data_IF_297344299588
#
_entry.id   IF_297344299588
#
_cell.length_a   1.000
_cell.length_b   1.000
_cell.length_c   1.000
_cell.angle_alpha   90.00
_cell.angle_beta   90.00
_cell.angle_gamma   90.00
#
_symmetry.space_group_name_H-M   'P 1'
#
loop_
_entity.id
_entity.type
_entity.pdbx_description
1 polymer ?
#
# COMPACT_ATOMS: atom_id res chain seq x y z
N UNK A 1 -10.91 17.29 5.26
CA UNK A 1 -10.92 15.44 5.11
C UNK A 1 -9.91 15.51 4.81
N UNK A 2 -8.45 14.29 5.15
CA UNK A 2 -6.99 14.05 4.54
C UNK A 2 -7.54 13.54 3.04
N UNK A 3 -7.38 13.86 2.16
CA UNK A 3 -7.27 13.75 0.96
C UNK A 3 -7.43 12.01 0.60
N UNK A 4 -6.38 11.21 1.59
CA UNK A 4 -5.85 10.14 1.55
C UNK A 4 -7.12 9.16 1.91
N UNK A 5 -8.07 9.32 2.96
CA UNK A 5 -9.04 8.94 3.00
C UNK A 5 -10.43 9.45 2.06
N UNK A 6 -10.23 10.08 1.18
CA UNK A 6 -11.53 10.05 -0.01
C UNK A 6 -10.45 8.92 -0.84
N UNK A 7 -9.59 8.89 -1.11
CA UNK A 7 -9.05 8.04 -2.15
C UNK A 7 -9.32 6.17 -1.77
N UNK A 8 -9.07 6.12 -0.22
CA UNK A 8 -9.25 4.76 0.37
C UNK A 8 -10.65 4.41 0.30
N UNK A 9 -11.42 5.43 0.11
CA UNK A 9 -13.36 4.92 0.53
C UNK A 9 -13.69 5.36 -0.73
N UNK A 10 -12.89 5.11 -2.10
CA UNK A 10 -13.50 4.65 -2.99
C UNK A 10 -14.67 3.07 -3.11
N UNK A 11 -15.49 3.17 -3.82
CA UNK A 11 -16.82 2.05 -3.72
C UNK A 11 -15.96 0.49 -3.74
N UNK A 12 -14.92 0.22 -4.36
CA UNK A 12 -14.36 -1.01 -4.31
C UNK A 12 -13.23 -1.56 -3.09
N UNK A 13 -13.06 -0.40 -2.39
CA UNK A 13 -11.75 -0.95 -1.07
C UNK A 13 -12.66 -2.13 -0.17
N UNK A 14 -12.01 -3.14 0.10
CA UNK A 14 -12.76 -3.85 0.82
C UNK A 14 -12.56 -3.38 2.32
N UNK A 15 -14.29 -3.43 3.26
CA UNK A 15 -14.12 -3.13 4.58
C UNK A 15 -12.97 -2.70 5.36
N UNK A 16 -11.72 -3.35 5.46
CA UNK A 16 -10.55 -3.57 6.52
C UNK A 16 -9.84 -2.43 6.64
N UNK A 17 -9.89 -1.24 5.01
CA UNK A 17 -8.68 -0.34 4.83
C UNK A 17 -8.95 0.81 6.13
N UNK A 18 -10.52 1.48 6.16
CA UNK A 18 -10.61 2.55 6.91
C UNK A 18 -10.62 2.33 8.08
N UNK A 19 -10.78 1.11 8.43
CA UNK A 19 -10.52 1.04 10.23
C UNK A 19 -9.34 0.86 10.36
N UNK A 20 -8.20 -0.38 9.83
CA UNK A 20 -6.82 -0.15 9.91
C UNK A 20 -6.45 1.48 9.67
N UNK A 21 -6.51 2.40 9.11
CA UNK A 21 -6.34 3.81 8.56
C UNK A 21 -6.42 4.94 9.64
N UNK A 22 -7.89 4.02 10.73
CA UNK A 22 -8.20 5.09 11.98
C UNK A 22 -7.35 5.07 13.29
N UNK A 23 -6.74 3.94 12.58
CA UNK A 23 -5.59 3.30 13.65
C UNK A 23 -3.77 3.77 13.46
N UNK A 24 -4.04 4.64 12.33
CA UNK A 24 -2.82 5.10 12.37
C UNK A 24 -2.98 6.44 12.76
N UNK A 25 -1.20 7.06 13.15
CA UNK A 25 -0.70 8.64 13.78
C UNK A 25 -0.41 9.31 12.74
N UNK A 26 -0.86 10.68 13.73
CA UNK A 26 -0.40 11.49 12.52
C UNK A 26 0.82 11.49 11.72
N UNK A 27 1.63 11.25 12.61
CA UNK A 27 3.48 10.43 12.37
C UNK A 27 3.29 9.73 11.51
N UNK A 28 2.56 8.92 11.25
CA UNK A 28 2.81 7.47 10.33
C UNK A 28 1.97 8.31 8.77
N UNK A 29 0.98 9.14 9.08
CA UNK A 29 -0.08 9.09 7.90
C UNK A 29 1.10 10.42 6.82
N UNK A 30 2.05 11.23 7.71
CA UNK A 30 2.95 12.20 7.25
C UNK A 30 4.43 11.97 6.77
N UNK A 31 4.09 10.70 7.45
CA UNK A 31 6.00 9.36 6.72
C UNK A 31 5.28 8.82 5.63
N UNK A 32 3.90 8.23 5.39
CA UNK A 32 3.71 7.89 3.89
C UNK A 32 3.56 8.70 2.89
N UNK A 33 3.43 10.10 3.09
CA UNK A 33 2.27 10.67 2.24
C UNK A 33 3.78 11.62 1.63
N UNK A 34 5.09 11.50 2.64
CA UNK A 34 6.46 11.51 2.09
C UNK A 34 6.80 10.72 1.39
N UNK A 35 6.99 9.21 1.57
CA UNK A 35 7.12 8.02 0.83
C UNK A 35 6.58 8.02 -0.77
N UNK A 36 5.36 8.39 -0.57
CA UNK A 36 4.41 8.36 -2.34
C UNK A 36 5.01 10.10 -2.75
N UNK A 37 5.36 10.73 -2.62
CA UNK A 37 5.58 12.31 -2.98
C UNK A 37 7.28 11.78 -3.18
N UNK A 38 7.92 11.32 -2.76
CA UNK A 38 9.29 10.83 -3.20
C UNK A 38 9.55 9.47 -4.30
N UNK A 39 8.34 8.71 -4.16
CA UNK A 39 8.07 7.64 -5.17
C UNK A 39 7.97 8.24 -6.48
N UNK A 40 8.34 7.03 -7.81
CA UNK A 40 7.22 8.03 -9.17
C UNK A 40 6.32 7.55 -9.30
N UNK A 41 5.49 7.21 -8.25
CA UNK A 41 4.17 6.29 -8.52
C UNK A 41 3.21 7.45 -7.63
N UNK A 42 1.60 7.78 -8.20
CA UNK A 42 1.31 8.71 -7.81
C UNK A 42 0.09 7.73 -6.37
N UNK A 43 -0.27 8.56 -5.12
CA UNK A 43 -1.04 8.55 -4.66
C UNK A 43 -2.55 7.57 -4.65
N UNK A 44 -2.91 7.21 -5.87
CA UNK A 44 -3.80 6.42 -7.02
C UNK A 44 -3.39 4.76 -6.12
N UNK A 45 -2.22 4.83 -7.41
CA UNK A 45 -1.36 3.77 -7.42
C UNK A 45 -1.08 2.99 -5.91
N UNK A 46 -0.52 3.75 -5.28
CA UNK A 46 -0.34 3.51 -3.83
C UNK A 46 -1.58 2.91 -3.45
N UNK A 47 -3.05 3.54 -3.19
CA UNK A 47 -4.08 3.34 -3.01
C UNK A 47 -4.17 1.62 -3.49
N UNK A 48 -4.39 1.69 -4.68
CA UNK A 48 -4.83 0.61 -5.62
C UNK A 48 -3.78 -0.41 -4.78
N UNK A 49 -2.57 -0.63 -5.11
CA UNK A 49 -1.53 -1.18 -4.57
C UNK A 49 -1.83 -2.06 -2.65
N UNK A 50 -2.03 -0.97 -2.17
CA UNK A 50 -2.40 -1.51 -0.56
C UNK A 50 -3.94 -2.31 -0.75
N UNK A 51 -4.81 -1.90 -1.63
CA UNK A 51 -5.83 -2.75 -1.81
C UNK A 51 -5.67 -3.87 -2.10
N UNK A 52 -4.44 -4.38 -3.17
CA UNK A 52 -4.17 -5.56 -3.62
C UNK A 52 -3.59 -6.62 -2.67
N UNK A 53 -2.81 -5.27 -1.84
CA UNK A 53 -1.97 -6.07 -0.56
C UNK A 53 -3.21 -6.75 0.50
N UNK A 54 -4.04 -6.16 0.64
CA UNK A 54 -5.37 -6.22 1.42
C UNK A 54 -5.67 -7.91 1.29
N UNK A 55 -5.93 -7.32 -0.18
CA UNK A 55 -6.88 -8.76 -0.77
C UNK A 55 -5.92 -10.17 -0.49
N UNK A 56 -4.45 -9.87 -0.94
CA UNK A 56 -3.71 -10.90 -0.72
C UNK A 56 -3.32 -11.53 0.95
N UNK A 57 -3.52 -10.74 1.92
CA UNK A 57 -3.24 -10.77 3.74
C UNK A 57 -5.00 -11.71 3.60
N UNK A 58 -6.02 -11.43 3.02
CA UNK A 58 -7.18 -12.17 3.00
C UNK A 58 -6.85 -13.24 2.63
N UNK A 59 -6.38 -13.36 1.20
CA UNK A 59 -6.94 -14.81 0.63
C UNK A 59 -5.47 -15.77 1.69
N UNK A 60 -4.52 -15.36 1.90
CA UNK A 60 -3.40 -16.01 2.61
C UNK A 60 -3.70 -16.23 4.20
N UNK A 61 -4.85 -16.05 4.52
CA UNK A 61 -5.36 -15.46 5.93
C UNK A 61 -4.33 -15.64 7.36
N UNK A 62 -3.56 -14.12 6.42
CA UNK A 62 -2.74 -13.81 7.01
C UNK A 62 -2.98 -12.49 8.37
N UNK A 63 -2.62 -11.73 9.15
CA UNK A 63 -2.28 -10.59 9.95
C UNK A 63 -1.51 -9.74 9.80
N UNK A 64 -1.20 -8.68 8.65
CA UNK A 64 -0.80 -7.90 8.82
C UNK A 64 -0.69 -5.96 9.31
N UNK A 65 0.04 -5.48 10.03
CA UNK A 65 -0.34 -4.35 10.67
C UNK A 65 0.07 -3.37 8.85
N UNK A 66 -0.86 -2.56 9.09
CA UNK A 66 -0.91 -1.41 8.00
C UNK A 66 0.48 -0.76 7.41
N UNK A 67 1.26 -0.28 8.76
CA UNK A 67 2.29 -0.12 8.76
C UNK A 67 3.33 -0.74 8.14
N UNK A 68 3.17 -2.16 8.21
CA UNK A 68 4.39 -3.02 7.44
C UNK A 68 3.65 -3.07 6.34
N UNK A 69 2.59 -3.34 5.98
CA UNK A 69 2.48 -2.69 4.19
C UNK A 69 2.75 -1.72 3.43
N UNK A 70 2.54 -0.52 4.25
CA UNK A 70 2.99 0.48 3.65
C UNK A 70 4.78 0.62 3.88
N UNK A 71 5.61 -0.28 4.44
CA UNK A 71 6.85 -0.50 4.66
C UNK A 71 7.52 -1.15 3.22
N UNK A 72 6.67 -2.05 3.33
CA UNK A 72 6.27 -3.26 1.96
C UNK A 72 6.63 -2.56 0.96
N UNK A 73 5.47 -1.56 0.64
CA UNK A 73 5.38 -0.50 -0.68
C UNK A 73 6.61 0.43 -0.47
N UNK A 74 6.81 0.85 0.33
CA UNK A 74 7.95 1.88 -0.45
C UNK A 74 9.21 0.77 -0.51
N UNK A 75 9.37 -0.11 -0.15
CA UNK A 75 10.64 -1.18 -0.40
C UNK A 75 10.38 -1.58 -1.66
N UNK A 76 8.89 -1.66 -2.40
CA UNK A 76 9.03 -2.03 -3.47
C UNK A 76 9.26 -0.91 -4.35
N UNK A 77 9.16 0.36 -3.92
CA UNK A 77 9.26 0.99 -4.73
C UNK A 77 10.83 1.99 -4.72
N UNK A 78 11.55 1.55 -4.35
CA UNK A 78 13.01 1.51 -3.73
C UNK A 78 13.79 0.51 -4.37
N UNK A 79 13.19 -0.97 -4.58
CA UNK A 79 13.61 -1.92 -4.91
C UNK A 79 13.90 -1.65 -7.05
N UNK A 80 13.70 -0.85 -7.62
CA UNK A 80 14.24 -0.56 -8.60
C UNK A 80 13.76 -1.30 -9.79
N UNK A 81 12.51 -1.96 -10.00
CA UNK A 81 12.22 -2.08 -11.54
C UNK A 81 11.75 -0.63 -12.06
N UNK A 82 12.69 -0.26 -13.10
CA UNK A 82 12.13 0.67 -14.08
C UNK A 82 10.54 1.58 -13.98
N UNK A 83 9.86 2.23 -12.99
CA UNK A 83 8.71 2.71 -12.85
C UNK A 83 8.24 3.09 -13.84
N UNK A 84 8.66 3.32 -14.93
CA UNK A 84 8.52 3.71 -16.09
C UNK A 84 7.78 2.25 -17.02
N UNK A 85 7.61 1.36 -16.62
CA UNK A 85 7.21 -0.16 -17.48
C UNK A 85 5.63 -0.57 -16.60
N UNK A 86 5.97 -0.51 -15.50
CA UNK A 86 4.35 -1.24 -14.79
C UNK A 86 4.18 -0.40 -13.13
N UNK A 87 2.83 -0.44 -13.13
CA UNK A 87 2.06 0.15 -12.20
C UNK A 87 2.57 -0.49 -10.89
N UNK A 88 2.63 0.14 -9.75
CA UNK A 88 2.61 0.09 -8.61
C UNK A 88 1.72 -1.55 -7.82
N UNK A 89 1.02 -1.44 -8.39
CA UNK A 89 -0.05 -2.70 -7.79
C UNK A 89 0.17 -3.98 -8.55
N UNK A 90 0.60 -3.62 -9.78
CA UNK A 90 1.40 -5.05 -10.44
C UNK A 90 2.98 -5.36 -9.51
N UNK A 91 3.44 -3.98 -9.70
CA UNK A 91 5.01 -4.62 -9.06
C UNK A 91 4.73 -5.31 -7.41
N UNK A 92 4.23 -4.77 -6.52
CA UNK A 92 3.54 -5.71 -5.69
C UNK A 92 3.28 -6.99 -5.89
N UNK A 93 2.65 -7.19 -6.79
CA UNK A 93 1.98 -9.02 -7.02
C UNK A 93 2.78 -9.76 -7.17
N UNK A 94 4.20 -9.25 -8.25
CA UNK A 94 5.36 -9.72 -8.34
C UNK A 94 6.03 -9.81 -7.17
N UNK A 95 6.07 -8.86 -6.53
CA UNK A 95 6.92 -8.77 -5.14
C UNK A 95 6.48 -10.30 -4.02
N UNK A 96 5.03 -10.04 -4.05
CA UNK A 96 4.76 -10.72 -2.90
C UNK A 96 4.36 -12.43 -3.87
N UNK A 97 4.33 -12.48 -4.75
CA UNK A 97 4.29 -13.89 -5.56
C UNK A 97 6.20 -14.72 -5.12
N UNK A 98 6.75 -13.41 -5.53
CA UNK A 98 8.57 -14.39 -5.33
C UNK A 98 9.04 -14.13 -4.15
N UNK A 99 8.74 -13.21 -3.39
CA UNK A 99 9.30 -13.15 -1.87
C UNK A 99 8.24 -13.23 -0.62
N UNK A 100 6.95 -13.40 -1.13
CA UNK A 100 5.88 -12.73 0.42
C UNK A 100 6.10 -11.88 0.99
N UNK A 101 6.02 -12.45 2.28
CA UNK A 101 6.33 -11.21 3.59
C UNK A 101 6.54 -11.75 4.70
N UNK A 102 7.69 -10.70 5.35
CA UNK A 102 8.38 -11.49 6.62
C UNK A 102 7.04 -10.67 7.55
N UNK A 103 7.17 -11.61 8.62
CA UNK A 103 6.56 -10.86 9.78
C UNK A 103 7.50 -10.69 10.88
#
# INVERSE_FOLDING_TARGET
>A
MNPFFSALQSKNAPVPLSEAAAELTEAQVQSWLQAVDESPFSLTQWAEALIEFKLWEQENRRKIALQHMLEYLNCCCESGMPAHLLPLPFLLKEYLRDHGVEE
#
